data_IF_037913841811
#
_entry.id   IF_037913841811
#
_cell.length_a   1.000
_cell.length_b   1.000
_cell.length_c   1.000
_cell.angle_alpha   90.00
_cell.angle_beta   90.00
_cell.angle_gamma   90.00
#
_symmetry.space_group_name_H-M   'P 1'
#
loop_
_entity.id
_entity.type
_entity.pdbx_description
1 polymer ?
#
# COMPACT_ATOMS: atom_id res chain seq x y z
N UNK A 1 -17.53 16.00 0.50
CA UNK A 1 -16.68 14.20 -0.28
C UNK A 1 -18.00 13.43 0.15
N UNK A 2 -17.89 12.04 -1.34
CA UNK A 2 -18.29 11.18 -1.07
C UNK A 2 -17.96 10.24 -0.15
N UNK A 3 -17.19 10.05 0.31
CA UNK A 3 -15.83 8.99 1.64
C UNK A 3 -15.55 10.52 2.45
N UNK A 4 -15.94 10.99 3.48
CA UNK A 4 -15.23 11.79 4.30
C UNK A 4 -14.11 11.31 5.05
N UNK A 5 -14.32 10.45 5.80
CA UNK A 5 -13.32 9.19 6.04
C UNK A 5 -12.09 8.76 5.46
N UNK A 6 -12.39 9.15 4.32
CA UNK A 6 -11.01 8.75 3.20
C UNK A 6 -10.11 9.91 2.84
N UNK A 7 -8.63 9.94 3.22
CA UNK A 7 -7.96 10.49 2.58
C UNK A 7 -6.88 9.54 1.44
N UNK A 8 -7.50 10.51 0.32
CA UNK A 8 -6.85 10.03 -1.29
C UNK A 8 -5.65 10.49 -1.17
N UNK A 9 -4.69 9.80 -1.59
CA UNK A 9 -3.30 9.74 -2.25
C UNK A 9 -2.80 9.65 -3.41
N UNK A 10 -2.07 10.49 -4.08
CA UNK A 10 -1.36 10.72 -5.13
C UNK A 10 -0.64 9.43 -5.85
N UNK A 11 -0.39 8.25 -4.40
CA UNK A 11 0.56 7.24 -5.08
C UNK A 11 0.51 6.10 -3.54
N UNK A 12 0.74 4.74 -4.04
CA UNK A 12 1.12 4.34 -2.86
C UNK A 12 2.24 4.00 -1.87
N UNK A 13 3.09 5.32 -2.29
CA UNK A 13 3.87 5.70 -1.04
C UNK A 13 3.07 6.67 0.40
N UNK A 14 2.43 7.60 -1.06
CA UNK A 14 1.67 8.02 0.08
C UNK A 14 0.81 7.26 1.16
N UNK A 15 0.47 6.40 0.78
CA UNK A 15 -0.75 5.78 0.92
C UNK A 15 -0.07 5.00 2.23
N UNK A 16 1.30 4.67 1.90
CA UNK A 16 1.47 3.77 3.28
C UNK A 16 2.47 4.74 4.18
N UNK A 17 2.60 6.00 4.15
CA UNK A 17 3.15 6.89 4.97
C UNK A 17 2.55 7.14 6.15
N UNK A 18 3.65 6.16 7.31
CA UNK A 18 2.89 6.46 8.42
C UNK A 18 1.71 5.44 8.98
N UNK A 19 1.35 4.44 7.97
CA UNK A 19 -0.04 3.46 8.16
C UNK A 19 0.63 2.07 8.81
N UNK A 20 -0.36 1.84 9.72
CA UNK A 20 -0.19 0.64 10.35
C UNK A 20 0.11 -0.71 9.72
N UNK A 21 -0.25 -0.86 8.41
CA UNK A 21 -0.67 -1.59 7.32
C UNK A 21 -1.33 -1.70 5.85
N UNK A 22 -0.84 -2.06 4.76
CA UNK A 22 -0.76 -1.89 3.86
C UNK A 22 -1.57 -2.66 2.83
N UNK A 23 -2.99 -2.42 2.02
CA UNK A 23 -3.11 -3.96 1.42
C UNK A 23 -3.91 -3.43 0.09
N UNK A 24 -3.55 -4.10 -0.56
CA UNK A 24 -3.60 -4.29 -1.92
C UNK A 24 -4.88 -4.68 -2.65
N UNK A 25 -5.53 -4.32 -3.11
CA UNK A 25 -7.32 -4.94 -2.60
C UNK A 25 -7.41 -5.05 -4.55
N UNK A 26 -6.32 -4.41 -5.20
CA UNK A 26 -6.54 -4.41 -6.66
C UNK A 26 -5.65 -4.78 -7.32
N UNK A 27 -5.76 -5.53 -8.49
CA UNK A 27 -3.93 -6.22 -8.97
C UNK A 27 -3.40 -5.33 -10.39
N UNK A 28 -3.37 -3.56 -10.16
CA UNK A 28 -2.96 -3.23 -11.25
C UNK A 28 -1.41 -3.33 -11.07
N UNK A 29 -0.91 -3.11 -12.85
CA UNK A 29 0.57 -3.38 -13.39
C UNK A 29 1.67 -2.39 -12.29
N UNK A 30 0.67 -1.14 -11.87
CA UNK A 30 2.05 0.20 -10.98
C UNK A 30 2.41 -1.10 -10.13
N UNK A 31 1.62 -1.72 -9.27
CA UNK A 31 1.37 -2.36 -7.67
C UNK A 31 3.05 -3.44 -7.71
N UNK A 32 3.04 -4.54 -9.23
CA UNK A 32 4.42 -5.06 -9.04
C UNK A 32 5.35 -4.81 -9.35
N UNK A 33 5.29 -3.68 -9.62
CA UNK A 33 6.62 -2.81 -9.05
C UNK A 33 7.23 -1.81 -8.12
N UNK A 34 6.59 -2.05 -7.02
CA UNK A 34 6.54 -1.01 -5.80
C UNK A 34 7.87 -1.79 -5.42
N UNK A 35 8.79 -0.58 -4.60
CA UNK A 35 9.65 -1.15 -3.78
C UNK A 35 9.53 -1.44 -2.48
N UNK A 36 9.70 -2.90 -2.34
CA UNK A 36 8.55 -3.73 -0.62
C UNK A 36 9.40 -2.59 0.52
N UNK A 37 11.24 -2.73 -0.37
CA UNK A 37 11.77 -2.42 1.19
C UNK A 37 11.08 -0.30 1.29
N UNK A 38 11.04 0.03 0.36
CA UNK A 38 10.71 1.65 0.31
C UNK A 38 9.20 1.48 1.70
N UNK A 39 8.77 0.93 1.35
CA UNK A 39 6.83 0.71 2.00
C UNK A 39 7.50 0.16 3.19
N UNK A 40 8.24 -0.51 3.33
CA UNK A 40 9.04 -1.41 4.74
C UNK A 40 9.29 0.02 5.68
N UNK A 41 10.12 0.63 5.39
CA UNK A 41 9.55 1.94 5.97
C UNK A 41 9.50 3.48 6.18
N UNK A 42 8.55 3.39 5.62
CA UNK A 42 6.92 4.04 5.60
C UNK A 42 6.46 3.74 6.34
N UNK A 43 6.34 2.31 6.49
CA UNK A 43 4.87 2.34 7.67
C UNK A 43 5.60 1.46 9.29
N UNK A 44 4.32 2.39 9.94
CA UNK A 44 4.67 2.05 11.57
C UNK A 44 5.29 0.77 11.79
N UNK A 45 4.34 -0.17 11.18
CA UNK A 45 4.45 -1.63 11.32
C UNK A 45 4.44 -2.50 9.84
N UNK A 46 5.49 -2.99 9.74
CA UNK A 46 6.16 -3.37 8.11
C UNK A 46 4.99 -4.64 7.62
N UNK A 47 3.72 -3.80 7.45
CA UNK A 47 2.84 -5.52 7.57
C UNK A 47 2.19 -5.15 6.28
N UNK A 48 2.06 -5.91 4.94
CA UNK A 48 1.46 -5.90 3.50
C UNK A 48 0.55 -7.19 3.77
N UNK A 49 -0.71 -6.35 3.21
CA UNK A 49 -1.64 -7.47 2.64
C UNK A 49 -1.67 -7.81 1.51
N UNK A 50 -1.39 -8.80 0.73
CA UNK A 50 -1.56 -9.06 -0.61
C UNK A 50 -1.87 -9.88 -0.81
N UNK A 51 -3.88 -9.40 -1.36
CA UNK A 51 -5.54 -10.27 -1.35
C UNK A 51 -5.08 -10.69 -2.72
N UNK A 52 -3.99 -10.46 -3.80
CA UNK A 52 -3.55 -10.78 -4.98
C UNK A 52 -3.10 -11.48 -5.97
N UNK A 53 -1.78 -11.77 -5.13
CA UNK A 53 -1.21 -12.42 -4.92
C UNK A 53 0.26 -11.61 -6.22
N UNK A 54 0.46 -10.88 -5.94
CA UNK A 54 0.78 -10.36 -6.80
C UNK A 54 2.71 -10.04 -6.40
N UNK A 55 3.48 -10.68 -4.86
CA UNK A 55 4.55 -11.15 -4.47
C UNK A 55 4.66 -12.80 -4.08
N UNK A 56 6.06 -13.20 -4.35
CA UNK A 56 6.14 -14.15 -3.91
C UNK A 56 6.75 -14.33 -2.07
N UNK A 57 6.42 -14.84 -1.66
CA UNK A 57 6.57 -14.88 -0.22
C UNK A 57 8.27 -15.34 0.15
#
# INVERSE_FOLDING_TARGET
>A
PLFPAVRFCDNAYEAADGADALVIATEWNQFRKLEVDRLHQLLRHPLILDLRNLYEP
#
